data_IF_703224036036
#
_entry.id   IF_703224036036
#
_cell.length_a   1.000
_cell.length_b   1.000
_cell.length_c   1.000
_cell.angle_alpha   90.00
_cell.angle_beta   90.00
_cell.angle_gamma   90.00
#
_symmetry.space_group_name_H-M   'P 1'
#
loop_
_entity.id
_entity.type
_entity.pdbx_description
1 polymer ?
#
# COMPACT_ATOMS: atom_id res chain seq x y z
N UNK A 1 -31.70 -37.18 5.38
CA UNK A 1 -30.44 -36.67 4.67
C UNK A 1 -30.23 -35.60 3.61
N UNK A 2 -29.84 -34.32 3.75
CA UNK A 2 -30.23 -33.56 2.85
C UNK A 2 -28.60 -33.27 1.86
N UNK A 3 -28.77 -32.85 1.34
CA UNK A 3 -28.06 -33.06 0.27
C UNK A 3 -26.80 -31.71 -0.21
N UNK A 4 -25.79 -31.83 -0.39
CA UNK A 4 -24.92 -31.25 -0.33
C UNK A 4 -24.70 -30.17 -1.93
N UNK A 5 -24.90 -28.90 -2.04
CA UNK A 5 -24.79 -28.85 -2.82
C UNK A 5 -23.18 -28.29 -3.24
N UNK A 6 -22.40 -29.00 -4.62
CA UNK A 6 -21.24 -27.91 -4.43
C UNK A 6 -21.43 -27.14 -5.52
N UNK A 7 -20.90 -26.20 -5.01
CA UNK A 7 -20.47 -24.94 -6.35
C UNK A 7 -19.54 -25.75 -7.26
N UNK A 8 -19.94 -24.73 -8.60
CA UNK A 8 -19.08 -25.73 -9.42
C UNK A 8 -17.54 -23.89 -9.64
N UNK A 9 -16.51 -25.02 -10.01
CA UNK A 9 -15.40 -24.25 -9.96
C UNK A 9 -14.95 -24.13 -10.98
N UNK A 10 -14.91 -22.85 -12.00
CA UNK A 10 -14.53 -22.05 -13.22
C UNK A 10 -13.37 -23.29 -13.96
N UNK A 11 -12.24 -23.73 -13.33
CA UNK A 11 -11.71 -24.93 -14.01
C UNK A 11 -11.85 -25.51 -14.90
N UNK A 12 -13.42 -26.43 -14.30
CA UNK A 12 -14.24 -27.31 -15.17
C UNK A 12 -14.84 -27.10 -16.49
N UNK A 13 -14.69 -25.71 -17.22
CA UNK A 13 -15.66 -24.97 -18.04
C UNK A 13 -14.35 -25.04 -19.42
N UNK A 14 -13.06 -25.02 -19.24
CA UNK A 14 -12.01 -25.01 -20.23
C UNK A 14 -11.76 -26.30 -20.94
N UNK A 15 -12.71 -27.53 -20.97
CA UNK A 15 -12.61 -28.90 -21.37
C UNK A 15 -12.83 -28.75 -23.27
N UNK A 16 -11.56 -28.64 -23.46
CA UNK A 16 -11.61 -28.37 -25.23
C UNK A 16 -12.11 -29.66 -26.16
N UNK A 17 -13.28 -28.98 -26.53
CA UNK A 17 -13.38 -29.58 -27.85
C UNK A 17 -13.02 -29.30 -29.43
N UNK A 18 -11.79 -29.99 -29.09
CA UNK A 18 -11.50 -29.97 -30.30
C UNK A 18 -11.90 -30.28 -31.81
N UNK A 19 -11.88 -29.41 -33.06
CA UNK A 19 -12.54 -29.65 -34.37
C UNK A 19 -14.07 -29.38 -34.22
N UNK A 20 -13.96 -27.19 -34.58
CA UNK A 20 -14.97 -27.64 -35.54
C UNK A 20 -14.09 -25.83 -36.53
N UNK A 21 -14.07 -26.20 -37.35
CA UNK A 21 -13.92 -25.00 -38.56
C UNK A 21 -14.59 -23.44 -37.86
N UNK A 22 -13.38 -22.56 -38.04
CA UNK A 22 -14.05 -21.22 -37.37
C UNK A 22 -14.26 -20.20 -38.09
N UNK A 23 -15.51 -20.14 -38.19
CA UNK A 23 -16.15 -18.83 -38.27
C UNK A 23 -15.45 -17.53 -38.11
N UNK A 24 -14.24 -16.79 -39.22
CA UNK A 24 -13.96 -15.54 -38.43
C UNK A 24 -14.82 -14.02 -37.69
N UNK A 25 -16.07 -14.79 -37.55
CA UNK A 25 -16.46 -13.86 -37.04
C UNK A 25 -16.60 -14.17 -35.52
N UNK A 26 -16.39 -15.55 -35.37
CA UNK A 26 -17.22 -15.98 -33.51
C UNK A 26 -15.61 -15.66 -32.62
N UNK A 27 -14.45 -15.31 -33.20
CA UNK A 27 -13.57 -14.55 -32.56
C UNK A 27 -13.40 -13.35 -31.75
N UNK A 28 -14.04 -12.23 -32.43
CA UNK A 28 -13.69 -11.41 -32.51
C UNK A 28 -15.48 -11.23 -31.10
N UNK A 29 -16.36 -11.74 -31.33
CA UNK A 29 -17.25 -11.27 -30.44
C UNK A 29 -16.99 -11.74 -29.33
N UNK A 30 -15.78 -13.04 -29.29
CA UNK A 30 -15.37 -13.58 -27.58
C UNK A 30 -14.68 -12.57 -27.24
N UNK A 31 -13.37 -12.24 -27.87
CA UNK A 31 -13.14 -10.98 -27.11
C UNK A 31 -13.50 -9.30 -26.96
N UNK A 32 -14.45 -9.26 -27.55
CA UNK A 32 -15.19 -8.15 -27.11
C UNK A 32 -16.03 -8.30 -25.40
N UNK A 33 -16.36 -9.63 -25.91
CA UNK A 33 -17.05 -10.03 -24.32
C UNK A 33 -16.35 -10.11 -23.12
N UNK A 34 -15.03 -10.89 -23.26
CA UNK A 34 -13.92 -10.80 -22.13
C UNK A 34 -13.58 -9.84 -21.70
N UNK A 35 -13.43 -8.77 -22.83
CA UNK A 35 -13.13 -7.25 -22.65
C UNK A 35 -14.01 -6.62 -21.62
N UNK A 36 -15.60 -6.88 -21.76
CA UNK A 36 -16.02 -5.87 -21.22
C UNK A 36 -16.53 -6.93 -19.66
N UNK A 37 -16.53 -7.87 -19.43
CA UNK A 37 -16.27 -8.76 -18.41
C UNK A 37 -15.28 -8.39 -17.74
N UNK A 38 -13.94 -7.99 -17.99
CA UNK A 38 -12.77 -7.40 -17.45
C UNK A 38 -13.15 -6.10 -16.98
N UNK A 39 -13.92 -5.08 -17.51
CA UNK A 39 -14.14 -4.09 -17.08
C UNK A 39 -15.28 -3.63 -15.75
N UNK A 40 -16.29 -5.29 -16.07
CA UNK A 40 -17.46 -5.03 -15.03
C UNK A 40 -16.66 -5.69 -13.92
N UNK A 41 -15.91 -6.56 -13.63
CA UNK A 41 -15.46 -7.28 -12.36
C UNK A 41 -14.51 -5.94 -11.65
N UNK A 42 -13.45 -5.75 -12.77
CA UNK A 42 -12.98 -4.21 -12.15
C UNK A 42 -13.93 -3.41 -11.24
N UNK A 43 -15.28 -3.04 -11.70
CA UNK A 43 -15.98 -2.33 -11.47
C UNK A 43 -16.13 -3.13 -9.90
N UNK A 44 -16.77 -4.03 -9.82
CA UNK A 44 -17.77 -4.91 -8.82
C UNK A 44 -16.48 -4.65 -7.78
N UNK A 45 -15.46 -5.29 -8.05
CA UNK A 45 -14.49 -5.66 -6.91
C UNK A 45 -13.97 -3.82 -6.13
N UNK A 46 -14.23 -3.05 -6.58
CA UNK A 46 -13.75 -1.69 -5.93
C UNK A 46 -14.99 -0.99 -5.60
N UNK A 47 -16.14 -1.94 -5.92
CA UNK A 47 -17.52 -1.20 -5.36
C UNK A 47 -17.46 -2.18 -4.09
N UNK A 48 -16.86 -3.16 -4.28
CA UNK A 48 -17.31 -4.25 -2.63
C UNK A 48 -16.33 -3.78 -1.94
N UNK A 49 -15.21 -2.83 -2.20
CA UNK A 49 -14.43 -1.68 -0.99
C UNK A 49 -14.92 -0.86 -0.56
N UNK A 50 -15.90 -0.66 -1.68
CA UNK A 50 -16.67 0.90 -0.49
C UNK A 50 -17.97 0.33 0.36
N UNK A 51 -18.71 -0.42 0.25
CA UNK A 51 -19.97 -1.21 0.85
C UNK A 51 -19.80 -2.65 0.69
N UNK A 52 -19.09 -3.37 1.69
CA UNK A 52 -18.86 -4.44 1.91
C UNK A 52 -20.24 -5.48 2.15
N UNK A 53 -20.81 -6.46 1.63
CA UNK A 53 -22.04 -6.64 1.86
C UNK A 53 -22.63 -6.90 3.10
N UNK A 54 -23.86 -6.41 3.34
CA UNK A 54 -24.93 -6.12 4.29
C UNK A 54 -24.70 -7.06 5.35
N UNK A 55 -24.18 -8.84 5.34
CA UNK A 55 -23.86 -9.89 6.14
C UNK A 55 -22.63 -9.54 7.06
N UNK A 56 -21.64 -8.26 6.78
CA UNK A 56 -20.80 -8.29 7.95
C UNK A 56 -21.11 -7.27 8.60
N UNK A 57 -21.73 -7.27 9.84
CA UNK A 57 -22.19 -6.67 10.60
C UNK A 57 -21.13 -5.48 11.57
N UNK A 58 -19.71 -5.32 11.28
CA UNK A 58 -19.06 -4.39 11.09
C UNK A 58 -18.51 -4.21 9.72
N UNK A 59 -18.93 -2.54 9.50
CA UNK A 59 -18.12 -1.58 8.27
C UNK A 59 -16.44 -1.73 8.58
N UNK A 60 -15.77 -2.51 7.87
CA UNK A 60 -14.28 -2.21 8.04
C UNK A 60 -13.91 -0.69 8.15
N UNK A 61 -12.91 0.04 8.71
CA UNK A 61 -12.88 1.22 8.58
C UNK A 61 -11.65 0.94 6.99
N UNK A 62 -12.28 2.55 6.41
CA UNK A 62 -11.34 2.79 5.36
C UNK A 62 -9.93 3.28 5.83
N UNK A 63 -8.91 2.36 4.90
CA UNK A 63 -7.36 2.59 5.10
C UNK A 63 -6.79 1.77 6.37
N UNK A 64 -7.84 0.82 7.15
CA UNK A 64 -7.27 0.18 7.90
C UNK A 64 -6.37 -1.10 7.40
N UNK A 65 -5.36 -1.82 8.25
CA UNK A 65 -4.75 -2.72 7.50
C UNK A 65 -5.52 -3.83 6.87
N UNK A 66 -6.91 -4.10 7.28
CA UNK A 66 -7.26 -5.33 6.93
C UNK A 66 -8.04 -4.86 5.26
N UNK A 67 -8.43 -3.25 5.31
CA UNK A 67 -9.20 -2.69 4.09
C UNK A 67 -7.77 -2.64 2.78
N UNK A 68 -6.68 -2.63 3.23
CA UNK A 68 -5.49 -2.50 2.32
C UNK A 68 -4.94 -3.69 1.79
N UNK A 69 -5.37 -4.93 2.86
CA UNK A 69 -5.06 -6.18 2.12
C UNK A 69 -6.18 -6.57 1.55
N UNK A 70 -6.93 -6.21 1.37
CA UNK A 70 -8.29 -6.27 0.21
C UNK A 70 -8.23 -5.75 -0.93
N UNK A 71 -7.60 -4.04 -0.71
CA UNK A 71 -7.08 -3.38 -1.92
C UNK A 71 -5.87 -3.94 -2.61
N UNK A 72 -5.01 -4.69 -2.37
CA UNK A 72 -3.55 -5.29 -2.93
C UNK A 72 -4.48 -6.73 -3.34
N UNK A 73 -5.61 -7.58 -3.00
CA UNK A 73 -5.97 -8.24 -3.45
C UNK A 73 -7.17 -8.25 -4.63
N UNK A 74 -7.27 -7.12 -4.55
CA UNK A 74 -8.35 -6.78 -6.08
C UNK A 74 -7.18 -6.28 -6.65
N UNK A 75 -5.94 -5.46 -6.43
CA UNK A 75 -5.05 -5.40 -7.38
C UNK A 75 -4.30 -6.61 -8.02
N UNK A 76 -4.37 -7.81 -7.37
CA UNK A 76 -3.45 -9.25 -7.46
C UNK A 76 -4.73 -9.50 -8.80
N UNK A 77 -6.17 -9.20 -8.04
CA UNK A 77 -7.28 -9.91 -9.09
C UNK A 77 -7.15 -9.24 -10.83
N UNK A 78 -7.21 -8.45 -10.45
CA UNK A 78 -6.97 -7.32 -11.94
C UNK A 78 -5.93 -7.47 -12.64
N UNK A 79 -4.85 -7.79 -12.10
CA UNK A 79 -3.73 -8.01 -12.53
C UNK A 79 -3.67 -9.49 -13.56
N UNK A 80 -3.94 -10.17 -12.68
CA UNK A 80 -4.36 -11.76 -12.87
C UNK A 80 -5.18 -12.25 -14.38
N UNK A 81 -6.34 -10.92 -14.04
CA UNK A 81 -7.42 -11.42 -15.23
C UNK A 81 -7.04 -9.99 -16.45
N UNK A 82 -6.31 -9.45 -16.46
CA UNK A 82 -5.59 -8.07 -17.54
C UNK A 82 -4.70 -8.88 -18.06
N UNK A 83 -3.65 -10.08 -17.16
CA UNK A 83 -2.94 -10.76 -18.13
C UNK A 83 -3.59 -11.75 -18.51
N UNK A 84 -4.49 -12.53 -18.57
CA UNK A 84 -5.42 -13.20 -19.39
C UNK A 84 -5.99 -12.64 -20.77
N UNK A 85 -6.71 -11.09 -20.21
CA UNK A 85 -6.78 -10.60 -21.53
C UNK A 85 -5.65 -10.25 -22.73
N UNK A 86 -4.59 -9.40 -21.77
CA UNK A 86 -3.58 -8.80 -23.16
C UNK A 86 -2.69 -10.08 -23.55
N UNK A 87 -2.50 -11.10 -22.97
CA UNK A 87 -1.40 -12.31 -23.23
C UNK A 87 -2.19 -13.66 -23.90
N UNK A 88 -2.70 -14.19 -23.45
CA UNK A 88 -3.59 -15.40 -23.76
C UNK A 88 -4.47 -15.48 -24.90
N UNK A 89 -4.03 -15.96 -25.52
CA UNK A 89 -4.83 -16.45 -27.01
C UNK A 89 -4.52 -15.83 -28.16
N UNK A 90 -3.86 -14.44 -27.85
CA UNK A 90 -3.15 -13.11 -29.10
C UNK A 90 -2.16 -13.28 -29.90
N UNK A 91 -2.39 -12.62 -31.17
CA UNK A 91 -1.16 -12.95 -31.70
C UNK A 91 -0.17 -11.88 -31.35
N UNK A 92 1.37 -12.01 -30.97
CA UNK A 92 1.97 -11.04 -30.90
C UNK A 92 2.31 -9.98 -31.72
N UNK A 93 2.47 -9.74 -33.35
CA UNK A 93 2.06 -8.80 -33.70
C UNK A 93 1.29 -8.22 -33.51
N UNK A 94 0.33 -7.86 -32.59
CA UNK A 94 -0.75 -6.41 -31.99
C UNK A 94 -0.09 -5.95 -31.24
N UNK A 95 0.54 -6.28 -30.39
CA UNK A 95 1.13 -5.60 -29.03
C UNK A 95 1.59 -4.37 -29.48
N UNK A 96 2.30 -4.76 -31.05
CA UNK A 96 3.40 -3.80 -31.18
C UNK A 96 2.84 -2.51 -32.72
N UNK A 97 1.18 -2.90 -32.79
CA UNK A 97 1.11 -1.83 -33.59
C UNK A 97 0.24 -0.65 -32.81
N UNK A 98 -0.17 0.30 -33.62
CA UNK A 98 -0.71 2.05 -32.80
C UNK A 98 -2.61 0.99 -32.72
N UNK A 99 -2.65 1.58 -31.44
CA UNK A 99 -2.08 2.61 -30.04
C UNK A 99 -1.15 1.56 -29.19
N UNK A 100 -1.01 0.12 -29.18
CA UNK A 100 -0.57 0.04 -28.22
C UNK A 100 0.86 0.26 -28.21
N UNK A 101 1.77 -0.10 -29.20
CA UNK A 101 3.04 0.60 -29.87
C UNK A 101 3.99 1.98 -28.56
N UNK A 102 2.78 2.37 -27.97
CA UNK A 102 3.24 3.43 -27.27
C UNK A 102 2.54 3.14 -25.66
N UNK A 103 1.10 2.50 -25.68
CA UNK A 103 0.51 2.37 -24.42
C UNK A 103 1.54 1.31 -23.59
N UNK A 104 1.96 0.72 -23.75
CA UNK A 104 2.99 -0.73 -23.72
C UNK A 104 4.02 -0.11 -23.00
N UNK A 105 4.88 0.55 -23.66
CA UNK A 105 5.92 1.28 -22.91
C UNK A 105 5.38 1.79 -21.70
N UNK A 106 4.13 3.02 -21.85
CA UNK A 106 3.99 3.55 -20.79
C UNK A 106 3.30 2.85 -19.70
N UNK A 107 2.79 1.63 -19.79
CA UNK A 107 2.34 0.62 -19.02
C UNK A 107 3.75 0.12 -17.82
N UNK A 108 4.53 -0.14 -18.61
CA UNK A 108 6.10 -0.70 -18.32
C UNK A 108 6.86 0.04 -17.54
N UNK A 109 6.52 1.14 -18.32
CA UNK A 109 7.28 2.72 -17.16
C UNK A 109 6.69 2.63 -16.20
N UNK A 110 5.21 2.89 -15.80
CA UNK A 110 4.67 2.87 -14.35
C UNK A 110 4.50 1.56 -14.22
N UNK A 111 4.76 0.30 -14.19
CA UNK A 111 5.49 -0.67 -13.94
C UNK A 111 6.58 -0.60 -12.48
N UNK A 112 7.61 0.09 -13.09
CA UNK A 112 8.77 0.23 -12.76
C UNK A 112 8.73 1.29 -11.40
N UNK A 113 8.06 2.23 -11.79
CA UNK A 113 7.68 3.13 -10.53
C UNK A 113 6.61 2.37 -9.50
N UNK A 114 5.92 1.42 -9.64
CA UNK A 114 5.57 0.83 -8.96
C UNK A 114 5.98 -0.03 -8.10
N UNK A 115 7.19 -0.94 -8.66
CA UNK A 115 8.06 -1.14 -8.06
C UNK A 115 8.81 -1.23 -7.30
N UNK A 116 9.28 0.79 -7.32
CA UNK A 116 10.17 1.58 -6.64
C UNK A 116 9.09 1.70 -5.27
N UNK A 117 7.85 2.21 -5.61
CA UNK A 117 6.42 2.02 -4.51
C UNK A 117 6.68 0.66 -3.33
N UNK A 118 6.62 0.19 -3.89
CA UNK A 118 6.13 -1.58 -3.20
C UNK A 118 7.29 -1.20 -2.27
N UNK A 119 8.89 -0.90 -2.69
CA UNK A 119 9.88 -0.93 -1.76
C UNK A 119 9.72 -0.41 -1.11
N UNK A 120 9.33 1.16 -1.27
CA UNK A 120 9.71 2.19 0.12
C UNK A 120 7.87 1.93 0.83
N UNK A 121 6.83 1.27 0.39
CA UNK A 121 5.83 1.02 1.59
C UNK A 121 6.50 -0.12 2.12
N UNK A 122 7.14 -0.82 2.08
CA UNK A 122 7.60 -2.00 2.92
C UNK A 122 8.60 -1.41 3.79
N UNK A 123 9.23 -0.45 3.63
CA UNK A 123 10.44 0.33 4.43
C UNK A 123 9.51 0.80 5.44
N UNK A 124 8.18 1.74 4.97
CA UNK A 124 7.63 2.54 5.86
C UNK A 124 6.28 1.66 6.93
N UNK A 125 6.11 0.16 6.41
CA UNK A 125 5.64 -0.88 7.49
C UNK A 125 6.81 -1.49 8.13
N UNK A 126 8.08 -1.15 7.68
CA UNK A 126 8.95 -1.42 9.35
C UNK A 126 8.84 -0.27 10.16
N UNK A 127 8.54 0.86 9.60
CA UNK A 127 8.70 1.88 10.20
C UNK A 127 7.18 1.82 11.67
N UNK A 128 6.04 1.47 10.79
CA UNK A 128 4.63 1.32 11.76
C UNK A 128 5.12 0.37 12.48
N UNK A 129 5.53 -0.92 12.17
CA UNK A 129 5.98 -1.68 13.39
C UNK A 129 6.78 -1.23 14.32
N UNK A 130 7.68 -0.19 14.13
CA UNK A 130 8.72 0.83 15.25
C UNK A 130 7.52 1.20 15.88
N UNK A 131 6.80 1.99 15.64
CA UNK A 131 5.69 2.95 16.22
C UNK A 131 4.61 1.52 17.31
N UNK A 132 4.38 0.20 16.93
CA UNK A 132 3.57 -0.62 17.57
C UNK A 132 4.59 -0.81 18.68
N UNK A 133 5.94 -1.27 18.57
CA UNK A 133 7.03 -1.54 19.64
C UNK A 133 6.96 -0.61 20.53
N UNK A 134 6.79 0.90 20.45
CA UNK A 134 6.77 1.95 21.61
C UNK A 134 5.72 1.64 22.08
N UNK A 135 4.47 1.91 21.35
CA UNK A 135 2.99 1.66 21.85
C UNK A 135 2.75 0.76 23.15
N UNK A 136 3.42 -0.53 22.95
CA UNK A 136 3.50 -1.63 23.55
C UNK A 136 4.39 -2.05 24.82
N UNK A 137 5.76 -0.70 24.91
CA UNK A 137 6.57 -0.51 26.27
C UNK A 137 5.02 0.20 27.15
N UNK A 138 4.63 1.48 26.19
CA UNK A 138 3.51 1.94 27.44
C UNK A 138 2.70 1.13 28.05
N UNK A 139 2.12 0.47 26.75
CA UNK A 139 0.96 -0.52 27.53
C UNK A 139 1.65 -1.23 28.93
N UNK A 140 2.85 -1.73 28.58
CA UNK A 140 3.19 -2.82 29.87
C UNK A 140 3.25 -2.01 30.96
N UNK A 141 3.93 -0.44 30.49
CA UNK A 141 3.95 -0.04 31.47
C UNK A 141 3.00 0.65 32.95
N UNK A 142 1.89 0.70 31.60
CA UNK A 142 0.57 1.45 32.46
C UNK A 142 -0.37 0.33 33.38
N UNK A 143 0.22 -0.87 32.53
CA UNK A 143 -0.65 -2.19 33.07
C UNK A 143 -0.30 -2.62 34.82
N UNK A 144 1.33 -2.33 34.70
CA UNK A 144 1.72 -2.42 35.86
C UNK A 144 1.17 -1.90 37.36
N UNK A 145 0.53 -3.39 38.20
CA UNK A 145 -0.20 -2.97 39.49
C UNK A 145 1.15 -3.04 40.76
N UNK A 146 1.16 -2.06 41.60
CA UNK A 146 0.33 -0.75 41.63
C UNK A 146 1.17 0.18 40.47
N UNK A 147 0.36 1.11 40.26
CA UNK A 147 1.00 1.82 39.28
C UNK A 147 1.74 2.83 39.81
N UNK A 148 3.08 3.22 39.56
CA UNK A 148 3.49 4.14 40.42
C UNK A 148 4.65 5.32 39.27
N UNK A 149 5.32 6.27 40.03
CA UNK A 149 6.26 7.63 38.91
C UNK A 149 7.01 6.43 38.09
N UNK A 150 7.42 5.88 38.19
CA UNK A 150 9.07 4.66 37.30
C UNK A 150 8.12 4.70 36.23
N UNK A 151 6.91 4.10 36.41
CA UNK A 151 6.13 3.26 35.46
C UNK A 151 5.37 4.46 34.35
N UNK A 152 5.08 5.14 35.05
CA UNK A 152 4.40 6.84 34.16
C UNK A 152 5.56 7.24 33.50
N UNK A 153 6.71 7.61 34.26
CA UNK A 153 7.72 8.07 33.26
C UNK A 153 8.41 7.06 32.37
N UNK A 154 8.03 5.71 32.19
CA UNK A 154 8.69 4.67 31.58
C UNK A 154 7.50 4.54 30.12
N UNK A 155 6.09 4.69 30.84
CA UNK A 155 5.09 4.64 29.35
C UNK A 155 5.17 6.33 28.98
N UNK A 156 5.25 7.42 29.17
CA UNK A 156 5.52 8.86 28.78
C UNK A 156 6.52 8.76 28.16
N UNK A 157 7.77 8.02 28.43
CA UNK A 157 9.37 8.22 27.48
C UNK A 157 8.88 7.38 26.15
N UNK A 158 8.35 6.26 26.08
CA UNK A 158 7.66 5.61 25.15
C UNK A 158 7.10 6.28 24.25
N UNK A 159 5.83 6.73 24.66
CA UNK A 159 5.06 7.66 23.77
C UNK A 159 5.42 9.16 23.18
N UNK A 160 6.41 9.24 23.81
CA UNK A 160 7.37 10.37 23.50
C UNK A 160 8.12 10.25 22.37
N UNK A 161 8.54 9.10 22.24
CA UNK A 161 9.20 8.28 21.26
C UNK A 161 8.47 7.86 19.94
N UNK A 162 7.05 7.16 20.22
CA UNK A 162 6.14 6.92 19.53
C UNK A 162 5.59 8.29 18.59
N UNK A 163 5.58 9.39 19.43
CA UNK A 163 4.82 10.64 18.75
C UNK A 163 6.17 11.21 18.03
N UNK A 164 7.44 11.21 18.12
CA UNK A 164 8.98 11.51 17.44
C UNK A 164 8.94 10.58 16.45
N UNK A 165 8.45 9.08 16.06
CA UNK A 165 8.89 8.79 15.25
C UNK A 165 7.70 8.38 14.09
N UNK A 166 6.93 8.98 14.40
CA UNK A 166 5.21 9.84 13.50
C UNK A 166 5.92 10.59 12.98
N UNK A 167 6.77 11.77 13.11
CA UNK A 167 6.61 12.95 13.09
C UNK A 167 7.59 12.99 11.92
N UNK A 168 7.71 12.30 11.21
CA UNK A 168 9.04 12.38 9.97
C UNK A 168 8.65 13.68 9.43
N UNK A 169 9.81 14.24 10.14
CA UNK A 169 10.02 15.30 9.16
C UNK A 169 11.33 15.45 8.17
N UNK A 170 11.42 15.98 6.81
CA UNK A 170 12.23 15.96 5.95
C UNK A 170 13.55 17.09 6.49
N UNK A 171 13.83 17.60 7.59
CA UNK A 171 14.60 18.35 8.04
C UNK A 171 15.39 17.87 8.87
N UNK A 172 15.81 15.97 8.53
CA UNK A 172 17.29 15.94 9.10
C UNK A 172 18.35 17.05 8.44
N UNK A 173 18.10 18.47 8.75
CA UNK A 173 19.37 18.83 8.57
C UNK A 173 19.42 20.04 9.88
N UNK A 174 19.15 19.47 10.90
CA UNK A 174 19.93 20.02 12.45
C UNK A 174 19.75 19.08 13.66
N UNK A 175 20.97 18.61 14.16
CA UNK A 175 21.32 18.62 15.44
C UNK A 175 20.37 17.67 16.67
N UNK A 176 19.70 16.36 16.53
CA UNK A 176 19.40 16.00 17.84
C UNK A 176 20.71 15.73 18.85
N UNK A 177 21.28 16.19 20.03
CA UNK A 177 22.29 16.60 20.55
C UNK A 177 21.34 15.38 21.48
N UNK A 178 20.66 14.21 21.67
CA UNK A 178 20.51 13.30 22.22
C UNK A 178 21.61 13.14 22.90
N UNK A 179 22.44 12.87 24.70
CA UNK A 179 23.26 12.21 25.40
C UNK A 179 22.85 10.83 25.73
N UNK A 180 22.82 9.92 24.50
CA UNK A 180 23.17 8.49 24.83
C UNK A 180 23.82 7.75 25.97
N UNK A 181 24.37 7.65 27.08
CA UNK A 181 25.45 7.61 27.48
C UNK A 181 24.91 5.74 27.58
N UNK A 182 25.93 5.31 26.61
CA UNK A 182 25.57 3.61 26.83
C UNK A 182 26.46 3.06 28.05
N UNK A 183 25.90 2.65 29.41
CA UNK A 183 26.98 2.22 29.98
C UNK A 183 26.87 0.82 29.82
N UNK A 184 28.23 0.35 28.80
CA UNK A 184 28.82 -0.95 28.54
C UNK A 184 29.79 -1.36 30.04
N UNK A 185 29.26 -2.58 30.50
CA UNK A 185 30.68 -3.40 31.56
C UNK A 185 31.28 -3.61 30.28
N UNK A 186 32.52 -3.47 31.27
CA UNK A 186 33.85 -3.85 30.34
C UNK A 186 34.98 -3.20 31.58
N UNK A 187 35.86 -4.12 31.39
CA UNK A 187 37.48 -3.77 31.99
C UNK A 187 37.67 -2.49 31.80
N UNK A 188 38.51 -2.19 33.31
CA UNK A 188 39.66 -1.32 33.56
C UNK A 188 41.14 -1.74 32.02
N UNK A 189 41.41 -0.92 31.33
CA UNK A 189 42.57 -1.16 30.91
C UNK A 189 43.54 0.23 30.06
N UNK A 190 44.60 0.98 30.72
CA UNK A 190 44.78 1.75 30.32
C UNK A 190 46.20 1.86 29.04
N UNK A 191 45.98 2.25 27.86
CA UNK A 191 47.24 2.85 27.50
C UNK A 191 46.97 3.60 25.73
N UNK A 192 47.24 5.33 25.77
CA UNK A 192 47.78 5.60 24.51
C UNK A 192 47.17 5.26 23.05
N UNK A 193 47.07 6.46 22.49
CA UNK A 193 47.66 6.62 21.04
C UNK A 193 46.41 6.38 20.24
N UNK A 194 45.69 6.95 19.53
CA UNK A 194 45.30 7.09 18.09
C UNK A 194 44.08 7.96 17.62
N UNK A 195 44.35 8.85 16.99
CA UNK A 195 43.07 9.83 16.45
C UNK A 195 42.46 8.87 15.41
N UNK A 196 40.90 8.28 16.08
CA UNK A 196 39.77 7.78 15.24
C UNK A 196 38.78 7.64 15.88
N UNK A 197 38.06 8.13 16.46
CA UNK A 197 36.69 7.62 17.22
C UNK A 197 35.48 8.14 16.48
N UNK A 198 35.28 7.65 15.31
CA UNK A 198 33.58 7.43 14.55
C UNK A 198 33.27 6.43 15.35
N UNK A 199 32.75 7.12 16.80
CA UNK A 199 31.53 6.27 17.35
C UNK A 199 30.37 6.06 16.38
N UNK A 200 30.33 4.88 16.18
CA UNK A 200 28.79 4.54 15.60
C UNK A 200 27.50 5.03 16.06
N UNK A 201 27.32 5.69 15.37
CA UNK A 201 25.75 5.86 15.23
C UNK A 201 25.22 4.56 15.09
N UNK A 202 24.30 4.33 15.93
CA UNK A 202 23.24 2.93 15.76
C UNK A 202 22.72 3.50 14.06
N UNK A 203 22.23 2.53 13.41
CA UNK A 203 21.97 2.80 12.12
C UNK A 203 20.92 3.06 11.90
N UNK A 204 20.40 5.04 11.39
CA UNK A 204 19.36 5.37 11.32
C UNK A 204 18.47 4.34 10.00
N UNK A 205 17.22 3.95 10.48
CA UNK A 205 16.43 3.49 9.16
C UNK A 205 16.50 4.13 8.29
N UNK A 206 17.51 4.10 7.60
CA UNK A 206 17.91 4.45 5.97
C UNK A 206 16.85 4.02 5.00
N UNK A 207 15.54 4.71 5.27
CA UNK A 207 14.97 4.06 3.96
C UNK A 207 15.85 3.70 2.70
N UNK A 208 15.32 2.44 2.20
CA UNK A 208 16.12 1.71 1.24
C UNK A 208 16.59 2.33 -0.12
N UNK A 209 15.19 3.59 -0.05
CA UNK A 209 15.57 4.55 -1.02
C UNK A 209 16.53 6.11 -1.27
N UNK A 210 16.79 6.42 -2.30
CA UNK A 210 17.89 7.47 -2.18
C UNK A 210 17.31 8.75 -1.94
N UNK A 211 18.24 9.53 -1.77
CA UNK A 211 18.02 10.54 -0.44
C UNK A 211 17.01 12.02 -1.26
N UNK A 212 16.97 11.77 -2.38
CA UNK A 212 16.11 12.85 -3.49
C UNK A 212 14.48 11.90 -4.29
N UNK A 213 14.49 10.49 -3.71
CA UNK A 213 13.17 9.90 -4.20
C UNK A 213 12.20 10.60 -3.42
N UNK A 214 11.00 10.58 -3.79
CA UNK A 214 9.76 11.04 -3.07
C UNK A 214 8.48 10.58 -3.96
N UNK A 215 7.75 10.08 -3.02
CA UNK A 215 6.51 9.22 -3.61
C UNK A 215 5.52 10.12 -4.04
N UNK A 216 5.44 11.39 -3.81
CA UNK A 216 4.10 12.36 -4.76
C UNK A 216 5.48 12.77 -6.06
N UNK A 217 5.87 12.44 -6.23
CA UNK A 217 6.34 12.64 -7.64
C UNK A 217 6.46 11.68 -7.99
N UNK A 218 7.04 10.36 -7.81
CA UNK A 218 6.40 8.60 -8.24
C UNK A 218 4.65 8.84 -8.45
N UNK A 219 4.35 8.92 -7.99
CA UNK A 219 2.58 9.09 -8.02
C UNK A 219 2.42 10.31 -9.32
N UNK A 220 2.83 11.43 -9.33
CA UNK A 220 2.63 12.07 -10.50
C UNK A 220 3.32 11.60 -11.72
N UNK A 221 4.24 11.12 -11.48
CA UNK A 221 5.29 10.28 -12.92
C UNK A 221 4.01 9.20 -13.06
N UNK A 222 3.43 8.28 -12.36
CA UNK A 222 2.56 7.40 -12.75
C UNK A 222 1.11 8.22 -13.43
N UNK A 223 1.01 9.23 -13.27
CA UNK A 223 -0.07 9.80 -13.67
C UNK A 223 -0.05 10.59 -14.82
N UNK A 224 1.29 10.85 -15.09
CA UNK A 224 1.48 11.73 -16.42
C UNK A 224 1.18 10.85 -17.71
N UNK A 225 0.62 10.95 -18.55
CA UNK A 225 0.20 10.29 -19.86
C UNK A 225 -0.56 9.50 -19.78
N UNK A 226 -1.37 9.76 -18.45
CA UNK A 226 -3.04 8.24 -18.48
C UNK A 226 -3.91 9.07 -18.79
N UNK A 227 -3.83 8.68 -20.21
CA UNK A 227 -4.60 8.83 -20.93
C UNK A 227 -6.02 8.18 -21.43
N UNK A 228 -7.26 8.16 -21.69
CA UNK A 228 -7.99 7.32 -21.68
C UNK A 228 -8.07 7.19 -23.52
N UNK A 229 -8.46 6.03 -23.85
CA UNK A 229 -8.87 6.10 -25.46
C UNK A 229 -9.73 6.84 -25.91
N UNK A 230 -9.26 7.50 -26.68
CA UNK A 230 -10.44 8.63 -27.79
C UNK A 230 -11.36 7.46 -27.90
N UNK A 231 -12.68 7.68 -28.75
CA UNK A 231 -13.76 7.24 -28.95
C UNK A 231 -13.95 7.48 -31.07
N UNK A 232 -13.45 6.33 -31.66
CA UNK A 232 -13.24 6.66 -32.68
C UNK A 232 -12.41 5.47 -33.65
N UNK A 233 -11.34 4.86 -32.64
CA UNK A 233 -10.70 3.49 -33.05
C UNK A 233 -11.22 2.39 -32.56
N UNK A 234 -10.64 0.79 -33.30
CA UNK A 234 -11.33 -0.09 -32.58
C UNK A 234 -10.38 -0.24 -31.06
N UNK A 235 -11.66 0.02 -29.97
CA UNK A 235 -11.28 0.20 -28.52
C UNK A 235 -10.47 -0.89 -28.43
N UNK A 236 -10.40 -2.15 -28.77
CA UNK A 236 -10.19 -3.44 -28.43
C UNK A 236 -9.11 -3.29 -27.20
N UNK A 237 -7.74 -3.22 -26.98
CA UNK A 237 -6.61 -4.16 -26.46
C UNK A 237 -6.26 -2.55 -25.11
N UNK A 238 -6.43 -1.15 -25.79
CA UNK A 238 -6.06 -0.11 -25.33
C UNK A 238 -7.23 0.15 -24.03
N UNK A 239 -8.36 0.02 -23.65
CA UNK A 239 -9.22 -0.16 -22.65
C UNK A 239 -8.80 -0.87 -21.38
N UNK A 240 -8.47 -2.29 -21.52
CA UNK A 240 -7.63 -2.64 -20.66
C UNK A 240 -6.66 -2.12 -20.59
N UNK A 241 -5.66 -1.69 -21.27
CA UNK A 241 -4.21 -1.05 -21.23
C UNK A 241 -4.44 -0.12 -20.27
N UNK A 242 -5.05 0.94 -20.38
CA UNK A 242 -6.07 1.95 -19.88
C UNK A 242 -6.49 1.59 -18.30
N UNK A 243 -7.36 0.69 -18.14
CA UNK A 243 -8.01 0.40 -17.07
C UNK A 243 -7.12 -0.24 -16.03
N UNK A 244 -6.03 -0.78 -16.15
CA UNK A 244 -5.31 -1.72 -15.33
C UNK A 244 -4.19 -0.69 -15.16
N UNK A 245 -3.54 0.18 -15.88
CA UNK A 245 -2.70 1.45 -15.60
C UNK A 245 -3.74 2.25 -14.79
N UNK A 246 -5.21 2.49 -14.76
CA UNK A 246 -5.36 3.17 -13.58
C UNK A 246 -5.74 2.38 -12.17
N UNK A 247 -5.93 1.20 -11.98
CA UNK A 247 -5.90 0.39 -11.26
C UNK A 247 -4.65 0.45 -10.59
N UNK A 248 -3.54 0.14 -11.57
CA UNK A 248 -2.25 0.17 -10.46
C UNK A 248 -1.85 1.66 -9.88
N UNK A 249 -1.98 2.98 -10.77
CA UNK A 249 -1.76 4.36 -10.28
C UNK A 249 -2.52 4.32 -8.81
N UNK A 250 -4.04 4.12 -8.62
CA UNK A 250 -5.00 4.20 -7.91
C UNK A 250 -4.34 3.12 -6.32
N UNK A 251 -3.56 2.04 -6.99
CA UNK A 251 -3.72 1.06 -5.58
C UNK A 251 -2.14 1.80 -5.11
N UNK A 252 -1.08 2.20 -5.69
CA UNK A 252 -0.08 2.67 -5.37
C UNK A 252 0.08 3.97 -5.03
N UNK A 253 -0.99 5.19 -5.17
CA UNK A 253 -1.29 6.18 -4.49
C UNK A 253 -1.93 6.17 -3.16
N UNK A 254 -3.45 4.94 -2.88
CA UNK A 254 -3.66 4.70 -2.09
C UNK A 254 -2.18 4.47 -1.00
N UNK A 255 -1.46 2.89 -1.39
CA UNK A 255 -0.70 2.46 -0.26
C UNK A 255 0.24 4.07 0.34
N UNK A 256 0.52 5.05 -0.65
CA UNK A 256 1.49 5.91 -0.12
C UNK A 256 0.73 6.82 0.26
N UNK A 257 -0.60 6.87 0.43
CA UNK A 257 -1.52 8.10 1.30
C UNK A 257 -1.79 7.38 2.80
N UNK A 258 -1.90 5.96 2.95
CA UNK A 258 -1.94 5.02 4.32
C UNK A 258 -0.58 5.15 4.99
N UNK A 259 0.48 4.47 4.15
CA UNK A 259 1.45 4.19 4.79
C UNK A 259 2.25 4.97 4.87
N UNK A 260 3.42 5.70 5.61
CA UNK A 260 4.88 6.37 5.98
C UNK A 260 5.63 6.33 4.94
N UNK A 261 5.87 7.17 3.82
CA UNK A 261 6.98 7.33 2.95
C UNK A 261 7.20 8.20 2.90
N UNK A 262 8.66 8.52 1.99
CA UNK A 262 9.35 9.72 1.75
C UNK A 262 8.89 10.58 1.15
N UNK A 263 8.75 11.88 1.50
CA UNK A 263 8.68 13.39 0.75
C UNK A 263 7.48 12.75 0.10
N UNK A 264 6.21 13.00 0.68
CA UNK A 264 4.57 12.68 0.25
C UNK A 264 3.69 14.08 0.41
N UNK A 265 4.91 15.15 0.60
CA UNK A 265 4.12 16.50 0.46
C UNK A 265 3.97 16.57 -1.37
N UNK A 266 2.52 17.64 -1.40
CA UNK A 266 1.95 17.62 -2.84
C UNK A 266 1.15 16.32 -3.16
N UNK A 267 1.05 15.21 -2.13
CA UNK A 267 0.33 14.21 -3.35
C UNK A 267 -1.02 14.14 -4.35
N UNK A 268 -0.65 14.45 -5.03
CA UNK A 268 -2.25 14.03 -5.89
C UNK A 268 -3.61 13.44 -5.28
N UNK A 269 -4.49 14.31 -4.99
CA UNK A 269 -5.69 14.37 -4.52
C UNK A 269 -6.66 14.05 -5.37
N UNK A 270 -6.19 14.08 -7.16
CA UNK A 270 -7.28 13.85 -7.97
C UNK A 270 -6.74 13.40 -9.38
N UNK A 271 -7.06 12.46 -10.20
CA UNK A 271 -6.76 11.85 -11.11
C UNK A 271 -7.92 12.23 -12.34
N UNK A 272 -7.13 12.39 -13.64
CA UNK A 272 -7.56 12.97 -14.61
C UNK A 272 -8.50 11.62 -15.30
N UNK A 273 -9.53 10.61 -13.98
CA UNK A 273 -10.44 9.85 -14.44
C UNK A 273 -11.32 10.28 -15.47
N UNK A 274 -11.86 9.79 -16.63
CA UNK A 274 -13.48 10.39 -16.87
C UNK A 274 -14.37 9.24 -16.65
N UNK A 275 -15.76 10.16 -16.02
CA UNK A 275 -16.61 9.91 -15.50
C UNK A 275 -17.43 8.66 -15.84
N UNK A 276 -17.31 9.28 -17.28
CA UNK A 276 -18.25 8.28 -18.25
C UNK A 276 -18.24 6.91 -18.37
N UNK A 277 -16.70 6.41 -17.78
CA UNK A 277 -16.54 5.08 -17.45
C UNK A 277 -17.09 4.03 -16.56
N UNK A 278 -17.82 3.36 -16.72
CA UNK A 278 -18.98 2.47 -16.04
C UNK A 278 -17.41 1.69 -14.77
N UNK A 279 -16.80 1.25 -15.44
CA UNK A 279 -15.91 0.50 -14.08
C UNK A 279 -15.29 1.65 -13.08
N UNK A 280 -15.05 3.33 -13.41
CA UNK A 280 -14.60 4.10 -12.92
C UNK A 280 -15.15 4.83 -11.87
N UNK A 281 -16.28 4.83 -11.72
CA UNK A 281 -17.38 5.07 -10.40
C UNK A 281 -17.03 5.13 -9.11
N UNK A 282 -16.72 3.79 -8.74
CA UNK A 282 -16.31 3.44 -7.33
C UNK A 282 -14.82 3.84 -7.14
N UNK A 283 -13.78 3.90 -8.02
CA UNK A 283 -12.86 3.91 -7.82
C UNK A 283 -12.64 5.60 -7.56
N UNK A 284 -12.85 6.22 -8.41
CA UNK A 284 -13.23 7.90 -8.23
C UNK A 284 -14.04 8.21 -7.14
N UNK A 285 -15.09 7.51 -6.30
CA UNK A 285 -15.70 7.49 -4.85
C UNK A 285 -14.57 7.05 -3.90
N UNK A 286 -13.68 6.22 -4.18
CA UNK A 286 -12.82 5.96 -3.19
C UNK A 286 -11.35 7.04 -3.05
N UNK A 287 -11.36 6.97 -4.29
CA UNK A 287 -10.43 8.50 -4.36
C UNK A 287 -10.77 9.87 -4.12
N UNK A 288 -11.75 10.28 -4.14
CA UNK A 288 -12.39 11.43 -3.57
C UNK A 288 -12.37 11.67 -1.88
N UNK A 289 -13.36 10.20 -1.04
CA UNK A 289 -13.06 9.67 0.03
C UNK A 289 -11.39 10.15 0.78
N UNK A 290 -10.39 9.18 -0.22
CA UNK A 290 -8.81 9.27 0.52
C UNK A 290 -8.23 10.46 0.47
N UNK A 291 -8.88 11.62 -0.79
CA UNK A 291 -8.19 12.57 -1.07
C UNK A 291 -8.72 13.58 -0.05
N UNK A 292 -9.67 13.43 0.40
CA UNK A 292 -10.45 14.97 1.69
C UNK A 292 -9.79 14.24 2.72
N UNK A 293 -9.30 12.85 3.22
CA UNK A 293 -8.94 12.41 4.47
C UNK A 293 -7.35 12.91 4.71
N UNK A 294 -6.70 13.29 3.00
CA UNK A 294 -5.23 13.34 3.11
C UNK A 294 -4.92 15.17 3.15
N UNK A 295 -6.26 15.72 2.52
CA UNK A 295 -6.23 17.38 3.14
C UNK A 295 -6.26 17.81 4.04
N UNK A 296 -7.26 16.51 5.05
CA UNK A 296 -7.37 17.41 6.01
C UNK A 296 -5.90 17.20 7.22
N UNK A 297 -5.46 15.90 6.91
CA UNK A 297 -4.15 15.70 7.29
C UNK A 297 -2.82 16.28 7.05
N UNK A 298 -2.90 16.49 5.68
CA UNK A 298 -1.45 17.59 5.27
C UNK A 298 -1.34 18.35 5.94
N UNK A 299 -2.34 19.59 6.77
CA UNK A 299 -1.61 20.53 7.69
C UNK A 299 -1.53 20.07 8.54
N UNK A 300 -1.49 18.77 9.41
CA UNK A 300 -0.27 18.59 10.60
C UNK A 300 0.49 17.92 10.70
N UNK A 301 1.16 17.18 9.44
CA UNK A 301 2.01 16.52 9.87
C UNK A 301 2.22 15.25 10.01
N UNK A 302 2.19 14.06 9.15
CA UNK A 302 1.67 13.61 9.45
C UNK A 302 2.51 11.71 9.06
N UNK A 303 2.21 10.78 9.53
CA UNK A 303 2.73 9.45 9.75
C UNK A 303 1.93 8.81 8.80
N UNK A 304 0.84 9.34 8.36
CA UNK A 304 -0.46 9.12 6.84
C UNK A 304 -1.57 8.74 7.49
N UNK A 305 -2.51 8.10 6.40
CA UNK A 305 -3.83 7.86 6.38
C UNK A 305 -3.97 6.50 7.34
N UNK A 306 -3.19 5.33 7.15
CA UNK A 306 -3.39 4.17 8.42
C UNK A 306 -4.22 3.97 9.35
N UNK A 307 -4.87 3.81 9.58
CA UNK A 307 -6.19 4.13 10.71
C UNK A 307 -5.73 3.83 11.79
N UNK A 308 -4.88 2.55 12.15
CA UNK A 308 -4.34 2.06 13.03
C UNK A 308 -3.02 3.26 13.56
N UNK A 309 -2.56 3.54 12.97
CA UNK A 309 -1.86 5.06 13.16
C UNK A 309 -2.01 5.82 13.51
N UNK A 310 -3.36 6.39 12.93
CA UNK A 310 -3.98 7.61 13.53
C UNK A 310 -4.85 8.27 14.71
N UNK A 311 -5.29 6.41 15.24
CA UNK A 311 -6.19 6.29 16.73
C UNK A 311 -4.60 6.60 17.08
N UNK A 312 -3.53 5.51 17.06
CA UNK A 312 -2.72 4.87 18.37
C UNK A 312 -2.18 6.63 18.44
N UNK A 313 -1.86 7.64 17.42
CA UNK A 313 -1.65 8.88 17.60
C UNK A 313 -2.52 9.92 18.68
N UNK A 314 -3.47 9.43 18.31
CA UNK A 314 -4.60 10.65 19.29
C UNK A 314 -4.25 9.20 20.84
N UNK A 315 -4.74 8.62 20.99
CA UNK A 315 -4.33 7.32 22.21
C UNK A 315 -2.95 7.91 22.73
N UNK A 316 -1.91 8.13 21.96
CA UNK A 316 -0.61 8.23 22.42
C UNK A 316 -0.33 10.13 23.44
N UNK A 317 -1.36 10.95 22.42
CA UNK A 317 -0.82 12.67 23.19
C UNK A 317 -2.20 12.59 24.44
N UNK A 318 -3.11 11.28 24.32
CA UNK A 318 -4.16 11.81 25.76
C UNK A 318 -3.33 11.10 26.75
N UNK A 319 -2.56 9.82 26.54
CA UNK A 319 -1.71 9.25 27.68
C UNK A 319 -0.56 9.86 28.25
N UNK A 320 -0.55 10.78 27.31
CA UNK A 320 1.00 11.95 27.73
C UNK A 320 0.39 12.54 28.62
N UNK A 321 -1.19 13.42 28.29
CA UNK A 321 -0.86 14.13 29.40
C UNK A 321 -1.56 13.74 30.51
N UNK A 322 -2.18 12.41 30.54
CA UNK A 322 -2.43 11.88 32.27
C UNK A 322 -0.55 11.95 32.43
N UNK A 323 -0.13 11.12 32.27
CA UNK A 323 1.38 11.18 32.53
C UNK A 323 1.82 12.39 33.24
N UNK A 324 1.41 13.34 32.36
CA UNK A 324 2.41 14.76 32.45
C UNK A 324 1.55 15.08 34.11
N UNK A 325 0.29 14.87 34.05
CA UNK A 325 -0.48 15.30 35.28
C UNK A 325 -0.91 14.35 36.00
N UNK A 326 -0.03 13.13 36.23
CA UNK A 326 0.02 11.85 36.85
C UNK A 326 0.78 12.44 38.96
N UNK A 327 -0.08 12.40 39.70
CA UNK A 327 -0.58 12.42 40.67
C UNK A 327 -0.60 11.72 42.02
N UNK A 328 0.01 10.99 42.61
CA UNK A 328 -0.54 9.82 43.79
C UNK A 328 -1.42 10.44 45.06
N UNK A 329 -2.06 9.78 45.37
CA UNK A 329 -3.02 8.63 44.68
C UNK A 329 -3.98 9.54 43.73
N UNK A 330 -3.75 8.95 42.89
CA UNK A 330 -4.82 9.14 41.02
C UNK A 330 -5.91 9.05 41.79
N UNK A 331 -6.84 9.86 41.06
CA UNK A 331 -8.35 9.57 41.04
C UNK A 331 -9.15 8.43 40.24
N UNK A 332 -10.21 8.20 40.70
CA UNK A 332 -10.74 6.66 40.44
C UNK A 332 -10.97 7.11 39.06
N UNK A 333 -11.94 8.45 38.76
CA UNK A 333 -12.35 8.41 37.13
C UNK A 333 -11.24 8.37 36.50
N UNK A 334 -9.88 9.37 36.40
CA UNK A 334 -8.96 9.06 36.03
C UNK A 334 -8.36 8.33 35.35
N UNK A 335 -8.38 7.28 36.74
CA UNK A 335 -7.71 5.77 36.70
C UNK A 335 -8.20 4.77 35.37
N UNK A 336 -9.91 4.69 35.74
CA UNK A 336 -10.61 4.10 34.95
C UNK A 336 -10.45 4.69 33.18
N UNK A 337 -10.57 6.01 33.55
CA UNK A 337 -10.40 6.69 31.56
C UNK A 337 -8.97 5.86 31.23
N UNK A 338 -7.63 6.36 31.56
CA UNK A 338 -6.90 5.70 31.18
C UNK A 338 -6.46 4.21 31.26
N UNK A 339 -6.89 3.31 32.06
CA UNK A 339 -7.05 2.10 31.83
C UNK A 339 -7.83 1.31 30.43
N UNK A 340 -8.94 2.68 30.21
CA UNK A 340 -9.75 1.87 28.96
C UNK A 340 -8.62 2.49 27.47
N UNK A 341 -8.25 3.57 28.04
CA UNK A 341 -7.30 4.48 26.80
C UNK A 341 -6.10 3.37 27.17
N UNK A 342 -5.37 2.29 27.36
CA UNK A 342 -4.34 2.02 27.47
C UNK A 342 -5.06 0.21 26.92
N UNK A 343 -6.03 0.03 27.40
CA UNK A 343 -6.49 -1.36 26.54
C UNK A 343 -7.03 -0.92 25.02
N UNK A 344 -7.37 -0.10 24.74
CA UNK A 344 -8.16 0.60 23.33
C UNK A 344 -6.37 0.51 22.36
N UNK A 345 -5.50 1.30 22.98
CA UNK A 345 -3.39 1.03 22.69
C UNK A 345 -3.12 -0.41 22.25
N UNK A 346 -3.80 -1.48 23.65
CA UNK A 346 -3.43 -3.17 23.70
C UNK A 346 -3.72 -3.79 22.47
N UNK A 347 -4.90 -3.58 22.24
CA UNK A 347 -6.40 -3.67 21.01
C UNK A 347 -5.35 -3.49 19.53
N UNK A 348 -5.14 -1.95 18.72
CA UNK A 348 -4.51 -1.86 18.23
C UNK A 348 -2.91 -2.14 17.97
N UNK A 349 -2.04 -2.56 18.80
CA UNK A 349 -0.87 -3.35 18.91
C UNK A 349 -1.34 -4.62 18.47
N UNK A 350 -2.52 -5.57 19.03
CA UNK A 350 -2.57 -6.29 18.49
C UNK A 350 -3.08 -6.60 16.90
N UNK A 351 -3.98 -5.99 16.95
CA UNK A 351 -4.76 -5.79 14.87
C UNK A 351 -3.19 -5.63 14.35
N UNK A 352 -2.55 -4.71 15.02
CA UNK A 352 -1.16 -4.35 14.02
C UNK A 352 0.13 -5.57 13.89
N UNK A 353 -0.48 -6.35 14.94
CA UNK A 353 0.82 -7.76 15.45
C UNK A 353 0.13 -8.91 14.13
N UNK A 354 -0.64 -8.61 14.26
CA UNK A 354 -1.74 -10.31 13.29
C UNK A 354 -1.74 -9.55 11.59
N UNK A 355 -1.89 -8.44 11.43
CA UNK A 355 -2.07 -7.12 10.12
C UNK A 355 -1.05 -7.08 9.24
N UNK A 356 -0.09 -6.95 9.82
CA UNK A 356 1.33 -5.90 9.36
C UNK A 356 1.93 -7.15 8.54
N UNK A 357 2.37 -8.38 8.90
CA UNK A 357 3.51 -9.21 8.63
C UNK A 357 2.56 -9.72 7.12
N UNK A 358 1.13 -10.24 7.63
CA UNK A 358 0.14 -10.56 5.91
C UNK A 358 0.57 -9.01 4.76
N UNK A 359 0.12 -8.05 5.31
CA UNK A 359 0.16 -7.05 4.28
C UNK A 359 1.44 -7.14 3.81
N UNK A 360 2.75 -7.16 4.29
CA UNK A 360 3.87 -6.49 4.03
C UNK A 360 4.17 -8.13 2.89
N UNK A 361 3.80 -9.32 3.22
CA UNK A 361 4.21 -10.33 2.15
C UNK A 361 3.10 -10.19 1.02
N UNK A 362 1.47 -9.44 1.08
CA UNK A 362 0.78 -9.45 0.00
C UNK A 362 1.55 -8.25 -0.62
N UNK A 363 2.38 -7.56 -0.81
CA UNK A 363 2.99 -6.64 -1.16
C UNK A 363 4.44 -6.96 -2.08
N UNK A 364 4.66 -7.61 -1.06
CA UNK A 364 6.10 -7.95 -2.10
C UNK A 364 5.52 -9.27 -2.93
N UNK A 365 4.07 -10.05 -2.79
CA UNK A 365 3.40 -10.28 -4.14
C UNK A 365 3.49 -9.72 -5.07
N UNK A 366 2.75 -8.98 -4.50
CA UNK A 366 2.60 -7.46 -5.99
C UNK A 366 3.59 -7.37 -6.33
N UNK A 367 4.97 -6.83 -6.02
CA UNK A 367 6.19 -6.61 -6.50
C UNK A 367 6.28 -7.84 -7.64
N UNK A 368 6.73 -9.06 -7.11
CA UNK A 368 7.08 -10.29 -8.16
C UNK A 368 6.16 -10.70 -8.94
N UNK A 369 4.67 -10.13 -9.17
CA UNK A 369 3.89 -10.16 -10.30
C UNK A 369 3.85 -9.03 -11.17
N UNK A 370 4.67 -7.89 -10.57
CA UNK A 370 4.78 -6.80 -11.66
C UNK A 370 6.05 -7.74 -12.46
N UNK A 371 7.56 -8.15 -11.53
CA UNK A 371 8.57 -8.12 -12.58
C UNK A 371 8.33 -9.50 -13.30
N UNK A 372 7.49 -10.24 -13.23
CA UNK A 372 6.79 -11.28 -14.16
C UNK A 372 6.42 -10.90 -14.97
N UNK A 373 5.39 -10.65 -14.98
CA UNK A 373 4.45 -10.08 -16.13
C UNK A 373 5.13 -8.60 -17.25
N UNK A 374 6.24 -7.86 -16.37
CA UNK A 374 6.65 -7.08 -17.69
C UNK A 374 7.79 -7.90 -17.96
N UNK A 375 8.13 -8.74 -17.28
CA UNK A 375 9.32 -9.72 -18.02
C UNK A 375 8.17 -10.41 -19.17
N UNK A 376 7.23 -10.76 -19.28
CA UNK A 376 6.93 -11.72 -20.23
C UNK A 376 6.07 -10.88 -21.31
N UNK A 377 5.72 -9.41 -21.04
CA UNK A 377 5.86 -8.01 -21.91
C UNK A 377 6.52 -8.08 -22.83
N UNK A 378 8.29 -8.30 -22.30
CA UNK A 378 9.39 -7.65 -22.75
C UNK A 378 9.88 -8.59 -23.86
N UNK A 379 9.54 -10.25 -23.38
CA UNK A 379 9.86 -11.68 -23.96
C UNK A 379 8.36 -11.28 -25.72
N UNK A 380 6.82 -10.76 -25.10
CA UNK A 380 6.26 -10.81 -26.06
C UNK A 380 6.86 -10.09 -27.37
N UNK A 381 7.37 -8.35 -26.95
CA UNK A 381 7.56 -7.49 -27.56
C UNK A 381 9.04 -7.99 -28.39
N UNK A 382 10.04 -8.67 -27.92
CA UNK A 382 11.38 -9.22 -28.80
C UNK A 382 10.50 -10.43 -29.82
N UNK A 383 9.50 -10.94 -29.59
CA UNK A 383 9.38 -12.07 -30.66
C UNK A 383 8.34 -11.50 -31.86
N UNK A 384 7.66 -10.29 -31.02
CA UNK A 384 6.86 -9.75 -32.17
C UNK A 384 8.25 -8.80 -33.38
N UNK A 385 9.28 -8.50 -32.73
CA UNK A 385 10.16 -7.66 -33.53
C UNK A 385 10.93 -8.99 -34.14
N UNK A 386 11.18 -9.92 -34.38
CA UNK A 386 11.89 -10.86 -34.85
C UNK A 386 11.04 -11.06 -36.16
N UNK A 387 9.54 -11.93 -35.59
CA UNK A 387 8.46 -12.19 -36.70
C UNK A 387 8.48 -11.18 -37.46
N UNK A 388 8.42 -9.65 -37.38
CA UNK A 388 8.27 -8.81 -38.03
C UNK A 388 9.45 -8.16 -39.35
N UNK A 389 10.66 -9.03 -38.93
CA UNK A 389 11.88 -8.95 -39.92
C UNK A 389 11.64 -9.63 -41.14
N UNK A 390 12.00 -8.87 -42.36
CA UNK A 390 11.70 -9.99 -43.59
C UNK A 390 13.32 -10.57 -43.84
N UNK A 391 12.80 -11.92 -43.46
CA UNK A 391 13.43 -12.90 -43.92
C UNK A 391 14.40 -12.91 -45.55
N UNK A 392 15.63 -12.20 -45.59
CA UNK A 392 16.42 -12.00 -46.77
C UNK A 392 16.90 -13.08 -47.20
#
# INVERSE_FOLDING_TARGET
>A
MPATEYQPSFLGRISIRRNQVISMDGNHEQELEDLELFQRHVSDRFSDLISPPEDVAYSEPLLSISWLRKLVDVFLCCEAEFKAVLIMGRDPSQITKPPLDRLIPELLERAVKALDICNAVSSGLDSVRQCQKFAEIAVSAFEQKPLGDGQVKRARKALSSLLAAMTFDDKENNHFKGTERTWSFGRRGNSNSSKERVAGNFRSLSMIVAKNWSASKQIQAMCSNLVAPRGGEPTGLASPVYVMSSVMVFVMWALVAAVPCQERSGLATHFPIPRQLAWAHSMIGLQEKIGEEWKKKEKKGSAGLLEEMQRMEKLSQSLIEFADGFQFPVETEKMEEMTAQVAEMAEICRRMEEGLVPLQMQIREVFHRIVRSRTEVLELLDHAGKVSQPII
#
